data_IF_129259609788
#
_entry.id   IF_129259609788
#
_cell.length_a   1.000
_cell.length_b   1.000
_cell.length_c   1.000
_cell.angle_alpha   90.00
_cell.angle_beta   90.00
_cell.angle_gamma   90.00
#
_symmetry.space_group_name_H-M   'P 1'
#
loop_
_entity.id
_entity.type
_entity.pdbx_description
1 polymer ?
#
# COMPACT_ATOMS: atom_id res chain seq x y z
N UNK A 1 -18.22 -6.86 6.62
CA UNK A 1 -16.81 -5.99 6.05
C UNK A 1 -17.59 -5.07 4.81
N UNK A 2 -17.91 -3.84 5.57
CA UNK A 2 -18.41 -3.32 4.51
C UNK A 2 -17.03 -2.86 3.49
N UNK A 3 -17.83 -2.63 2.32
CA UNK A 3 -16.41 -3.05 1.13
C UNK A 3 -15.76 -1.59 1.01
N UNK A 4 -14.26 -1.92 1.78
CA UNK A 4 -13.07 -1.30 1.58
C UNK A 4 -12.80 -1.48 0.29
N UNK A 5 -12.42 -2.22 -0.52
CA UNK A 5 -12.39 -1.66 -1.67
C UNK A 5 -12.85 -1.12 -2.70
N UNK A 6 -13.94 -0.72 -2.55
CA UNK A 6 -14.66 -0.04 -3.08
C UNK A 6 -14.66 1.23 -3.33
N UNK A 7 -14.28 1.98 -1.44
CA UNK A 7 -14.32 3.31 -0.71
C UNK A 7 -12.85 3.63 -1.13
N UNK A 8 -11.84 2.30 -1.19
CA UNK A 8 -10.12 2.62 -0.98
C UNK A 8 -10.20 3.20 -2.93
N UNK A 9 -10.61 2.27 -4.00
CA UNK A 9 -11.16 2.45 -5.00
C UNK A 9 -11.66 3.70 -5.65
N UNK A 10 -12.37 4.40 -4.90
CA UNK A 10 -12.94 5.58 -5.40
C UNK A 10 -11.88 6.66 -4.97
N UNK A 11 -11.57 6.37 -3.55
CA UNK A 11 -10.27 7.90 -3.02
C UNK A 11 -9.13 7.97 -3.57
N UNK A 12 -8.65 6.85 -4.55
CA UNK A 12 -7.28 6.74 -5.34
C UNK A 12 -7.92 6.92 -6.79
N UNK A 13 -9.41 7.08 -7.38
CA UNK A 13 -9.69 7.25 -8.78
C UNK A 13 -9.75 8.51 -9.31
N UNK A 14 -8.41 9.84 -8.74
CA UNK A 14 -8.19 10.44 -9.58
C UNK A 14 -7.68 10.54 -10.19
N UNK A 15 -8.06 11.97 -11.21
CA UNK A 15 -7.74 11.43 -13.00
C UNK A 15 -6.04 11.74 -12.92
N UNK A 16 -5.45 10.54 -13.50
CA UNK A 16 -4.09 10.60 -14.16
C UNK A 16 -2.99 9.62 -13.15
N UNK A 17 -4.03 8.38 -12.38
CA UNK A 17 -3.51 7.56 -11.76
C UNK A 17 -3.65 6.29 -12.78
N UNK A 18 -2.68 5.51 -12.95
CA UNK A 18 -2.91 4.27 -13.75
C UNK A 18 -2.69 3.35 -13.20
N UNK A 19 -3.14 2.28 -13.71
CA UNK A 19 -3.58 0.87 -13.40
C UNK A 19 -2.64 -0.28 -13.89
N UNK A 20 -2.28 -1.29 -13.18
CA UNK A 20 -1.44 -2.43 -13.58
C UNK A 20 -1.45 -3.78 -13.31
N UNK A 21 -1.92 -4.23 -13.61
CA UNK A 21 -2.08 -6.05 -13.37
C UNK A 21 -1.09 -6.64 -13.18
N UNK A 22 -0.57 -7.22 -12.49
CA UNK A 22 1.24 -7.97 -11.32
C UNK A 22 0.51 -9.28 -11.57
N UNK A 23 1.44 -10.41 -11.74
CA UNK A 23 0.92 -11.66 -11.25
C UNK A 23 0.54 -12.11 -9.61
N UNK A 24 0.72 -11.38 -8.87
CA UNK A 24 0.61 -11.49 -7.76
C UNK A 24 -0.57 -9.96 -6.99
N UNK A 25 -1.00 -9.19 -7.68
CA UNK A 25 -2.03 -8.47 -7.91
C UNK A 25 -2.13 -7.37 -8.38
N UNK A 26 -3.06 -6.04 -7.88
CA UNK A 26 -2.75 -5.06 -9.29
C UNK A 26 -2.44 -3.76 -8.10
N UNK A 27 -1.85 -2.87 -9.30
CA UNK A 27 -1.40 -1.66 -8.61
C UNK A 27 -2.39 -0.58 -9.32
N UNK A 28 -2.50 0.18 -8.74
CA UNK A 28 -3.04 1.37 -9.00
C UNK A 28 -2.28 3.07 -8.20
N UNK A 29 -1.46 3.70 -9.38
CA UNK A 29 -0.64 4.59 -8.55
C UNK A 29 -0.16 5.39 -9.57
N UNK A 30 1.16 6.45 -9.34
CA UNK A 30 1.99 6.84 -9.83
C UNK A 30 3.16 5.99 -10.68
N UNK A 31 3.56 6.39 -11.63
CA UNK A 31 4.55 5.72 -12.18
C UNK A 31 5.76 6.44 -12.77
N UNK A 32 6.80 5.99 -12.80
CA UNK A 32 8.50 7.05 -13.15
C UNK A 32 7.85 7.10 -14.70
N UNK A 33 7.82 8.19 -14.64
CA UNK A 33 7.78 9.65 -16.22
C UNK A 33 6.60 8.67 -17.19
N UNK A 34 6.16 8.99 -18.25
CA UNK A 34 5.66 8.11 -19.59
C UNK A 34 5.86 6.98 -19.79
N UNK A 35 6.98 6.99 -20.12
CA UNK A 35 8.10 5.67 -20.37
C UNK A 35 8.01 4.24 -19.30
N UNK A 36 7.88 5.31 -17.98
CA UNK A 36 8.49 3.77 -16.98
C UNK A 36 7.54 2.99 -16.82
N UNK A 37 7.98 1.59 -16.76
CA UNK A 37 7.16 0.60 -15.63
C UNK A 37 7.05 0.46 -14.70
N UNK A 38 7.95 1.46 -13.84
CA UNK A 38 8.22 1.41 -12.57
C UNK A 38 7.43 2.34 -11.67
N UNK A 39 6.91 1.47 -10.38
CA UNK A 39 5.95 2.20 -9.41
C UNK A 39 7.28 3.28 -8.89
N UNK A 40 6.15 4.54 -8.78
CA UNK A 40 6.76 5.62 -7.96
C UNK A 40 6.04 6.39 -7.56
N UNK A 41 6.45 7.29 -6.16
CA UNK A 41 5.44 8.27 -6.16
C UNK A 41 4.18 7.56 -5.23
N UNK A 42 3.15 8.29 -4.64
CA UNK A 42 2.08 7.47 -4.31
C UNK A 42 1.11 6.34 -4.96
N UNK A 43 0.68 5.03 -4.15
CA UNK A 43 0.14 3.89 -4.83
C UNK A 43 -0.82 3.41 -4.18
N UNK A 44 -1.71 2.87 -4.74
CA UNK A 44 -2.07 1.60 -3.68
C UNK A 44 -2.13 0.30 -4.52
N UNK A 45 -1.64 -1.09 -3.33
CA UNK A 45 -1.45 -2.22 -4.04
C UNK A 45 -2.35 -3.05 -3.76
N UNK A 46 -3.30 -3.64 -4.56
CA UNK A 46 -3.96 -4.77 -3.79
C UNK A 46 -3.21 -6.57 -4.51
N UNK A 47 -2.90 -6.79 -3.31
CA UNK A 47 -2.47 -8.44 -3.53
C UNK A 47 -3.74 -9.36 -3.61
N UNK A 48 -3.49 -10.57 -4.72
CA UNK A 48 -4.82 -11.20 -4.58
C UNK A 48 -4.86 -12.37 -3.58
N UNK A 49 -3.76 -12.45 -2.33
CA UNK A 49 -3.79 -12.71 -1.39
C UNK A 49 -4.62 -11.90 -0.01
N UNK A 50 -5.25 -10.96 -0.71
CA UNK A 50 -6.32 -9.98 0.27
C UNK A 50 -5.28 -9.13 1.40
N UNK A 51 -4.17 -8.96 1.23
CA UNK A 51 -3.53 -7.51 1.48
C UNK A 51 -3.48 -6.57 0.59
N UNK A 52 -3.90 -5.29 1.53
CA UNK A 52 -3.33 -4.22 0.56
C UNK A 52 -2.70 -2.77 0.85
N UNK A 53 -2.01 -2.30 0.37
CA UNK A 53 -0.84 -1.35 0.81
C UNK A 53 -1.06 0.00 0.31
N UNK A 54 -0.88 1.15 1.39
CA UNK A 54 -1.48 2.40 0.24
C UNK A 54 -0.20 2.62 1.18
N UNK A 55 0.70 3.73 0.42
CA UNK A 55 1.70 4.39 0.31
C UNK A 55 2.45 4.59 -0.44
N UNK A 56 3.90 5.43 0.29
CA UNK A 56 4.75 5.80 -1.29
C UNK A 56 5.82 4.59 -1.95
N UNK A 57 6.06 4.58 -2.99
CA UNK A 57 6.38 3.68 -3.48
C UNK A 57 7.58 4.39 -4.32
N UNK A 58 9.38 3.59 -4.27
CA UNK A 58 10.36 4.24 -5.20
C UNK A 58 11.08 3.12 -5.81
N UNK A 59 11.34 3.31 -7.21
CA UNK A 59 11.99 2.19 -8.73
C UNK A 59 11.15 0.92 -8.06
N UNK A 60 9.99 0.82 -8.10
CA UNK A 60 9.54 -0.36 -7.51
C UNK A 60 9.38 -1.02 -6.62
N UNK A 61 10.13 -0.29 -5.41
CA UNK A 61 9.56 -0.53 -3.84
C UNK A 61 8.83 0.06 -3.20
N UNK A 62 8.47 -0.29 -2.26
CA UNK A 62 7.64 0.04 -1.15
C UNK A 62 9.07 1.11 -0.29
N UNK A 63 8.57 2.18 -0.47
CA UNK A 63 9.85 3.11 0.06
C UNK A 63 8.98 4.35 0.91
N UNK A 64 9.21 4.76 2.28
CA UNK A 64 8.52 5.83 2.89
C UNK A 64 7.31 4.97 3.52
N UNK A 65 6.51 6.44 4.27
CA UNK A 65 5.73 6.03 4.91
C UNK A 65 4.67 5.02 4.51
N UNK A 66 3.62 4.78 4.88
CA UNK A 66 2.49 3.97 4.14
C UNK A 66 2.19 3.05 5.38
N UNK A 67 0.65 2.33 4.96
CA UNK A 67 -0.52 1.40 5.50
C UNK A 67 -0.79 0.25 4.85
N UNK A 68 -0.41 -0.87 5.44
CA UNK A 68 -0.87 -2.30 4.86
C UNK A 68 -1.88 -2.65 5.94
N UNK A 69 -3.36 -3.19 5.13
CA UNK A 69 -4.02 -3.86 6.05
C UNK A 69 -4.00 -5.41 5.35
N UNK A 70 -4.33 -6.05 6.34
CA UNK A 70 -4.19 -7.77 6.22
C UNK A 70 -5.43 -8.28 5.90
N UNK A 71 -5.27 -9.41 5.41
CA UNK A 71 -6.97 -10.00 4.52
C UNK A 71 -7.48 -10.52 6.20
N UNK A 72 -7.29 -11.01 7.35
CA UNK A 72 -7.79 -11.26 8.31
C UNK A 72 -8.18 -10.18 9.59
N UNK A 73 -8.15 -9.07 9.21
CA UNK A 73 -8.12 -7.78 10.21
C UNK A 73 -6.53 -7.29 10.28
N UNK A 74 -6.58 -5.80 10.91
CA UNK A 74 -5.58 -5.60 11.55
C UNK A 74 -4.51 -4.62 10.38
N UNK A 75 -3.70 -3.78 10.73
CA UNK A 75 -3.29 -2.74 9.69
C UNK A 75 -2.04 -2.51 10.63
N UNK A 76 -1.16 -2.37 9.46
CA UNK A 76 0.39 -1.82 10.04
C UNK A 76 0.34 -0.35 9.18
N UNK A 77 0.92 0.43 10.03
CA UNK A 77 0.89 1.99 9.45
C UNK A 77 2.00 2.34 10.45
N UNK A 78 3.37 2.84 9.19
CA UNK A 78 4.79 3.45 9.41
C UNK A 78 5.34 3.22 8.58
N UNK A 79 6.43 3.44 8.75
CA UNK A 79 7.85 3.52 7.62
C UNK A 79 7.97 2.43 7.10
N UNK A 80 8.76 2.32 5.33
CA UNK A 80 9.00 0.97 4.90
C UNK A 80 10.31 1.98 4.04
N UNK A 81 11.10 0.74 4.15
CA UNK A 81 12.31 0.97 3.32
C UNK A 81 12.96 -0.52 2.84
N UNK A 82 12.73 -0.38 1.22
CA UNK A 82 13.29 -1.69 0.42
C UNK A 82 11.79 -3.06 0.81
N UNK A 83 10.89 -2.37 0.73
CA UNK A 83 10.09 -3.78 1.07
C UNK A 83 9.65 -3.78 2.35
N UNK A 84 10.62 -3.16 3.62
CA UNK A 84 10.41 -4.00 4.84
C UNK A 84 9.56 -2.74 5.72
N UNK A 85 8.76 -2.92 6.43
CA UNK A 85 8.09 -1.91 7.43
C UNK A 85 9.80 -1.65 8.21
N UNK A 86 9.91 -0.71 8.66
CA UNK A 86 11.01 -0.37 9.44
C UNK A 86 11.07 0.88 10.47
N UNK A 87 11.72 1.06 11.30
CA UNK A 87 11.47 2.18 12.77
C UNK A 87 9.77 2.44 13.28
N UNK A 88 9.74 3.37 13.67
CA UNK A 88 7.92 3.08 14.44
C UNK A 88 7.20 3.40 13.61
N UNK A 89 6.33 1.96 14.38
CA UNK A 89 4.98 2.17 13.93
C UNK A 89 4.12 1.47 14.42
N UNK A 90 2.68 1.74 14.16
CA UNK A 90 1.63 1.30 15.14
C UNK A 90 0.88 0.07 13.94
N UNK A 91 0.72 -1.07 14.73
CA UNK A 91 0.27 -2.27 14.35
C UNK A 91 -0.62 -2.29 15.14
N UNK A 92 -2.05 -2.93 14.28
CA UNK A 92 -3.39 -3.08 14.62
C UNK A 92 -3.55 -4.60 14.61
N UNK A 93 -3.82 -5.34 15.46
CA UNK A 93 -4.38 -6.81 15.94
C UNK A 93 -6.04 -6.76 16.22
N UNK A 94 -6.72 -7.41 15.41
CA UNK A 94 -8.05 -7.60 16.12
C UNK A 94 -8.34 -6.52 17.01
N UNK A 95 -8.23 -5.18 17.05
CA UNK A 95 -8.64 -4.53 18.13
C UNK A 95 -7.72 -3.83 18.99
N UNK A 96 -6.17 -4.44 19.17
CA UNK A 96 -5.68 -4.10 19.88
C UNK A 96 -4.55 -3.47 19.12
N UNK A 97 -4.20 -2.10 19.72
CA UNK A 97 -2.96 -1.06 19.40
C UNK A 97 -1.91 -1.34 20.20
N UNK A 98 -0.77 -2.39 18.78
CA UNK A 98 0.34 -2.50 19.17
C UNK A 98 1.45 -1.77 19.00
N UNK A 99 2.59 -0.83 19.60
CA UNK A 99 2.68 0.23 18.91
C UNK A 99 4.55 -0.20 19.07
N UNK A 100 4.91 -0.67 17.93
CA UNK A 100 6.31 -1.15 17.66
C UNK A 100 7.03 0.05 17.22
N UNK A 101 8.24 0.63 17.91
CA UNK A 101 9.07 1.53 17.79
C UNK A 101 10.53 1.45 18.62
N UNK A 102 11.59 1.26 18.09
CA UNK A 102 12.58 1.12 19.52
C UNK A 102 12.88 3.01 19.71
#
# INVERSE_FOLDING_TARGET
MRNLRGKIQTFYSKEGLKSKEYKTGIYQGEYKNQKGNLREGKGVFYWYGGQIYIGQWQNDQIEGYGRVYFPYGGQFIGFFKQNKACGIGIMTLRNQKIYAGN
#
